data_IF_920070121564
#
_entry.id   IF_920070121564
#
_cell.length_a   1.000
_cell.length_b   1.000
_cell.length_c   1.000
_cell.angle_alpha   90.00
_cell.angle_beta   90.00
_cell.angle_gamma   90.00
#
_symmetry.space_group_name_H-M   'P 1'
#
loop_
_entity.id
_entity.type
_entity.pdbx_description
1 polymer ?
#
# COMPACT_ATOMS: atom_id res chain seq x y z
N UNK A 1 -16.22 11.95 3.66
CA UNK A 1 -15.68 12.72 2.04
C UNK A 1 -14.21 13.52 2.43
N UNK A 2 -14.07 14.30 3.18
CA UNK A 2 -12.49 14.94 3.53
C UNK A 2 -11.58 14.34 3.49
N UNK A 3 -11.59 12.84 4.49
CA UNK A 3 -10.78 12.46 4.12
C UNK A 3 -10.35 12.24 2.66
N UNK A 4 -11.00 10.98 2.02
CA UNK A 4 -11.19 11.05 0.87
C UNK A 4 -10.14 11.69 -0.39
N UNK A 5 -10.66 13.07 -0.27
CA UNK A 5 -10.07 14.20 -1.31
C UNK A 5 -8.46 14.51 -0.58
N UNK A 6 -8.51 14.75 1.07
CA UNK A 6 -7.43 14.25 0.97
C UNK A 6 -6.44 13.55 0.72
N UNK A 7 -6.73 12.18 0.82
CA UNK A 7 -5.46 11.16 0.21
C UNK A 7 -5.62 11.46 -1.07
N UNK A 8 -6.17 11.57 -1.68
CA UNK A 8 -6.47 11.82 -3.81
C UNK A 8 -4.98 12.80 -3.87
N UNK A 9 -5.52 13.73 -3.22
CA UNK A 9 -4.92 15.41 -3.40
C UNK A 9 -2.94 15.13 -2.83
N UNK A 10 -3.06 14.19 -1.77
CA UNK A 10 -1.60 13.89 -1.51
C UNK A 10 -1.19 12.81 -2.71
N UNK A 11 -2.12 12.19 -3.58
CA UNK A 11 -1.28 10.75 -4.30
C UNK A 11 -0.91 11.58 -5.28
N UNK A 12 -2.12 13.04 -5.48
CA UNK A 12 -2.16 13.97 -6.56
C UNK A 12 -0.36 14.35 -6.92
N UNK A 13 -0.09 14.79 -5.30
CA UNK A 13 0.93 15.60 -5.53
C UNK A 13 2.15 14.70 -5.35
N UNK A 14 1.94 13.32 -4.87
CA UNK A 14 3.28 12.40 -5.14
C UNK A 14 3.49 12.04 -6.67
N UNK A 15 2.60 12.02 -7.15
CA UNK A 15 2.33 11.47 -8.73
C UNK A 15 2.88 12.67 -9.61
N UNK A 16 2.39 13.65 -9.17
CA UNK A 16 3.14 14.98 -10.30
C UNK A 16 4.35 15.29 -9.98
N UNK A 17 4.85 15.23 -8.71
CA UNK A 17 6.28 15.40 -8.23
C UNK A 17 7.19 14.71 -8.73
N UNK A 18 6.83 13.39 -8.41
CA UNK A 18 7.17 12.13 -8.84
C UNK A 18 7.31 11.46 -10.53
N UNK A 19 6.08 12.15 -11.49
CA UNK A 19 5.65 11.55 -12.37
C UNK A 19 7.00 11.45 -13.67
N UNK A 20 8.09 11.90 -13.76
CA UNK A 20 8.87 11.43 -15.02
C UNK A 20 9.63 10.47 -14.22
N UNK A 21 9.92 10.52 -12.86
CA UNK A 21 10.30 8.37 -12.10
C UNK A 21 9.52 7.82 -12.20
N UNK A 22 8.23 7.97 -12.36
CA UNK A 22 7.15 7.06 -12.80
C UNK A 22 7.11 6.33 -13.57
N UNK A 23 7.10 7.38 -15.16
CA UNK A 23 7.38 7.40 -16.50
C UNK A 23 8.20 6.02 -16.78
N UNK A 24 9.80 6.78 -16.18
CA UNK A 24 11.08 6.05 -16.13
C UNK A 24 11.15 4.73 -15.37
N UNK A 25 10.34 4.43 -14.71
CA UNK A 25 9.98 3.22 -13.54
C UNK A 25 10.33 1.73 -14.61
N UNK A 26 11.08 1.09 -14.24
CA UNK A 26 11.30 0.07 -14.98
C UNK A 26 9.82 -0.62 -14.23
N UNK A 27 9.35 -2.02 -15.62
CA UNK A 27 8.30 -2.96 -15.15
C UNK A 27 8.72 -3.43 -13.92
N UNK A 28 10.35 -3.98 -13.56
CA UNK A 28 10.30 -4.87 -12.66
C UNK A 28 10.40 -4.43 -11.30
N UNK A 29 10.03 -2.77 -11.14
CA UNK A 29 9.83 -2.23 -10.09
C UNK A 29 8.43 -1.70 -9.79
N UNK A 30 7.98 -1.79 -11.05
CA UNK A 30 6.33 -1.80 -10.86
C UNK A 30 5.74 -3.16 -10.38
N UNK A 31 6.38 -4.26 -10.64
CA UNK A 31 6.32 -6.03 -9.90
C UNK A 31 6.23 -6.36 -8.79
N UNK A 32 7.66 -5.49 -8.14
CA UNK A 32 8.26 -5.79 -6.91
C UNK A 32 7.34 -5.17 -5.47
N UNK A 33 6.33 -3.86 -6.54
CA UNK A 33 5.50 -3.37 -5.45
C UNK A 33 4.59 -3.21 -5.15
N UNK A 34 3.77 -4.04 -6.01
CA UNK A 34 2.43 -5.07 -6.19
C UNK A 34 2.89 -6.13 -5.63
N UNK A 35 3.52 -6.84 -5.76
CA UNK A 35 3.91 -8.16 -5.14
C UNK A 35 4.29 -8.42 -3.22
N UNK A 36 5.03 -7.03 -3.54
CA UNK A 36 5.38 -6.76 -1.97
C UNK A 36 4.38 -6.25 -0.89
N UNK A 37 3.03 -5.58 -1.73
CA UNK A 37 1.90 -5.46 -1.11
C UNK A 37 0.95 -6.46 -1.06
N UNK A 38 1.10 -7.17 -1.79
CA UNK A 38 0.11 -7.98 -1.88
C UNK A 38 0.07 -9.32 -1.15
N UNK A 39 1.90 -9.81 -0.93
CA UNK A 39 2.69 -10.40 -0.27
C UNK A 39 1.98 -9.61 1.17
N UNK A 40 2.14 -8.48 1.60
CA UNK A 40 2.04 -7.98 3.31
C UNK A 40 0.43 -7.90 3.66
N UNK A 41 -0.67 -8.18 2.86
CA UNK A 41 -1.49 -8.16 2.34
C UNK A 41 -2.50 -9.84 2.90
N UNK A 42 -1.31 -10.74 2.24
CA UNK A 42 -1.69 -12.29 2.19
C UNK A 42 -1.32 -12.61 3.26
N UNK A 43 -0.16 -12.70 3.57
CA UNK A 43 0.97 -13.33 5.18
C UNK A 43 0.05 -12.28 6.32
N UNK A 44 -0.46 -10.83 6.44
CA UNK A 44 -0.95 -10.48 7.05
C UNK A 44 -2.09 -11.08 7.97
N UNK A 45 -3.01 -11.69 6.83
CA UNK A 45 -3.96 -11.71 7.17
C UNK A 45 -4.53 -13.71 7.60
N UNK A 46 -3.00 -14.64 6.40
CA UNK A 46 -2.66 -16.15 6.60
C UNK A 46 -2.12 -16.20 8.12
N UNK A 47 -0.87 -15.63 8.52
CA UNK A 47 -0.27 -15.25 10.14
C UNK A 47 -1.31 -14.60 10.90
N UNK A 48 -2.60 -13.99 11.16
CA UNK A 48 -3.25 -13.70 11.97
C UNK A 48 -3.87 -14.78 12.24
N UNK A 49 -4.62 -15.47 10.81
CA UNK A 49 -5.59 -16.88 11.02
C UNK A 49 -4.79 -17.93 11.61
N UNK A 50 -3.27 -18.21 11.08
CA UNK A 50 -2.51 -19.20 12.33
C UNK A 50 -2.61 -18.90 13.69
N UNK A 51 -2.45 -17.66 14.04
CA UNK A 51 -2.75 -17.52 15.88
C UNK A 51 -4.42 -17.59 15.69
N UNK A 52 -5.06 -17.43 15.49
CA UNK A 52 -6.22 -18.23 16.18
C UNK A 52 -6.61 -16.89 16.30
N UNK A 53 -6.77 -15.91 15.33
CA UNK A 53 -7.19 -14.59 15.66
C UNK A 53 -8.91 -14.55 15.10
N UNK A 54 -9.63 -13.96 15.75
CA UNK A 54 -11.09 -13.41 14.70
C UNK A 54 -11.41 -12.63 13.65
N UNK A 55 -12.41 -13.02 12.73
CA UNK A 55 -12.00 -12.53 11.14
C UNK A 55 -11.91 -11.01 11.72
N UNK A 56 -12.51 -10.04 12.24
CA UNK A 56 -12.48 -8.53 12.01
C UNK A 56 -11.00 -8.27 12.59
N UNK A 57 -10.18 -9.15 13.38
CA UNK A 57 -8.84 -8.57 13.92
C UNK A 57 -8.01 -9.24 12.54
N UNK A 58 -8.10 -10.73 12.18
CA UNK A 58 -7.11 -10.71 10.69
C UNK A 58 -7.46 -9.59 9.64
N UNK A 59 -8.25 -8.83 9.85
CA UNK A 59 -8.73 -7.89 8.03
C UNK A 59 -7.82 -6.75 9.11
N UNK A 60 -7.65 -6.58 9.77
CA UNK A 60 -7.15 -5.45 10.50
C UNK A 60 -5.75 -6.00 10.59
N UNK A 61 -4.98 -6.53 11.19
CA UNK A 61 -3.66 -6.99 10.72
C UNK A 61 -3.27 -7.47 9.07
N UNK A 62 -4.04 -7.70 8.14
CA UNK A 62 -3.86 -7.62 7.09
C UNK A 62 -3.88 -6.54 6.27
N UNK A 63 -4.64 -5.48 6.45
CA UNK A 63 -3.87 -4.04 6.10
C UNK A 63 -3.04 -3.76 6.94
N UNK A 64 -3.12 -3.45 8.21
CA UNK A 64 -1.44 -2.97 8.91
C UNK A 64 -0.48 -3.42 8.52
N UNK A 65 -0.25 -4.85 7.78
CA UNK A 65 1.14 -5.40 7.21
C UNK A 65 1.30 -5.25 5.76
N UNK A 66 0.11 -4.88 5.11
CA UNK A 66 -0.18 -4.04 3.34
C UNK A 66 -0.04 -2.77 3.24
N UNK A 67 -0.46 -2.10 4.02
CA UNK A 67 -0.32 -0.72 4.33
C UNK A 67 0.53 0.06 4.84
N UNK A 68 1.82 0.15 3.90
CA UNK A 68 3.06 0.89 5.07
C UNK A 68 3.02 2.82 4.85
N UNK A 69 3.85 3.20 5.59
CA UNK A 69 4.09 4.66 5.47
C UNK A 69 4.97 4.99 4.21
N UNK A 70 4.88 4.73 2.90
CA UNK A 70 5.10 5.24 1.77
C UNK A 70 5.48 6.38 1.69
N UNK A 71 4.85 7.47 2.31
CA UNK A 71 5.35 8.73 2.08
C UNK A 71 6.84 8.80 2.95
N UNK A 72 6.94 8.50 3.95
CA UNK A 72 8.26 8.13 4.76
C UNK A 72 9.41 7.40 4.07
N UNK A 73 9.00 6.25 3.71
CA UNK A 73 9.94 5.13 2.36
C UNK A 73 10.71 6.68 1.12
N UNK A 74 9.77 7.39 0.72
CA UNK A 74 10.16 8.33 -0.21
C UNK A 74 10.66 9.45 0.53
N UNK A 75 10.70 9.73 1.69
CA UNK A 75 11.32 11.31 1.83
C UNK A 75 12.84 10.77 2.66
N UNK A 76 12.84 9.57 3.07
CA UNK A 76 13.85 8.63 3.77
C UNK A 76 14.94 8.25 2.58
N UNK A 77 14.41 7.82 1.08
CA UNK A 77 14.97 7.18 0.17
C UNK A 77 15.59 8.53 -0.62
N UNK A 78 15.03 9.80 -0.43
CA UNK A 78 15.02 11.09 -1.20
C UNK A 78 16.65 11.97 -0.09
N UNK A 79 15.98 11.56 0.88
CA UNK A 79 17.33 12.43 2.10
C UNK A 79 18.23 11.47 1.95
N UNK A 80 18.45 10.37 2.19
CA UNK A 80 19.78 9.58 2.74
C UNK A 80 20.23 9.00 1.12
N UNK A 81 19.71 8.66 0.14
CA UNK A 81 19.95 8.03 -0.92
C UNK A 81 20.11 9.16 -2.17
N UNK A 82 20.52 10.36 -2.07
CA UNK A 82 20.33 11.49 -2.80
C UNK A 82 20.81 11.23 -4.21
N UNK A 83 22.24 10.70 -4.47
CA UNK A 83 22.75 9.95 -5.52
C UNK A 83 22.17 9.50 -5.82
N UNK A 84 21.39 8.48 -6.06
CA UNK A 84 20.37 7.13 -6.35
C UNK A 84 18.65 7.55 -6.33
N UNK A 85 18.44 8.73 -7.15
CA UNK A 85 16.95 9.13 -7.31
C UNK A 85 16.02 8.20 -7.76
N UNK A 86 16.50 7.30 -8.24
CA UNK A 86 15.75 5.68 -8.56
C UNK A 86 15.20 5.21 -7.04
N UNK A 87 15.71 5.10 -5.78
CA UNK A 87 15.99 4.67 -4.89
C UNK A 87 14.10 5.36 -4.29
N UNK A 88 13.60 6.73 -4.37
CA UNK A 88 12.92 6.91 -3.86
C UNK A 88 11.52 6.52 -4.85
N UNK A 89 11.70 5.68 -6.50
CA UNK A 89 10.18 5.62 -7.46
C UNK A 89 9.59 4.35 -6.78
N UNK A 90 10.07 3.55 -5.96
CA UNK A 90 9.02 2.32 -5.15
C UNK A 90 8.30 2.89 -3.96
N UNK A 91 8.71 3.54 -2.74
CA UNK A 91 8.35 4.54 -2.05
C UNK A 91 6.67 5.38 -2.80
N UNK A 92 7.25 6.38 -3.93
CA UNK A 92 6.05 6.55 -4.22
C UNK A 92 5.21 5.94 -5.18
N UNK A 93 5.74 5.01 -5.72
CA UNK A 93 4.85 3.94 -6.75
C UNK A 93 3.69 3.39 -5.59
N UNK A 94 4.25 2.71 -4.59
CA UNK A 94 3.61 2.01 -3.55
C UNK A 94 2.40 2.77 -2.62
N UNK A 95 2.54 4.07 -2.73
CA UNK A 95 1.59 5.07 -2.19
C UNK A 95 0.36 5.56 -2.88
N UNK A 96 0.60 4.88 -4.55
CA UNK A 96 -0.61 4.88 -5.44
C UNK A 96 -1.02 3.34 -5.28
N UNK A 97 -0.28 2.15 -5.41
CA UNK A 97 -0.68 1.09 -5.21
C UNK A 97 -1.62 0.56 -4.04
N UNK A 98 -1.15 0.95 -3.00
CA UNK A 98 -1.31 0.50 -1.80
C UNK A 98 -3.07 1.38 -1.30
N UNK A 99 -2.92 2.39 -1.42
CA UNK A 99 -4.02 3.14 -1.67
C UNK A 99 -5.17 2.07 -2.34
N UNK A 100 -5.15 2.04 -3.73
CA UNK A 100 -5.53 1.29 -4.61
C UNK A 100 -6.03 -0.14 -4.49
N UNK A 101 -5.63 -0.73 -4.08
CA UNK A 101 -5.32 -2.39 -3.10
C UNK A 101 -5.93 -2.45 -2.18
N UNK A 102 -5.73 -1.77 -1.20
CA UNK A 102 -6.26 -1.75 -0.25
C UNK A 102 -7.62 -0.95 0.15
N UNK A 103 -8.21 -0.23 -0.57
CA UNK A 103 -9.10 -0.12 -0.50
C UNK A 103 -10.17 -1.41 -1.27
N UNK A 104 -9.63 -1.93 -2.28
CA UNK A 104 -10.45 -2.86 -2.30
C UNK A 104 -10.35 -4.22 -1.37
N UNK A 105 -9.27 -4.43 -1.02
CA UNK A 105 -9.17 -5.42 0.88
C UNK A 105 -9.72 -5.20 1.18
N UNK A 106 -10.20 -3.66 1.74
CA UNK A 106 -11.34 -3.52 2.67
C UNK A 106 -12.93 -3.94 2.70
N UNK A 107 -12.56 -4.26 0.89
CA UNK A 107 -14.16 -4.18 0.88
C UNK A 107 -14.52 -5.73 0.24
N UNK A 108 -13.64 -6.46 -0.17
CA UNK A 108 -13.63 -7.48 0.43
C UNK A 108 -13.57 -8.07 1.50
N UNK A 109 -13.01 -7.61 2.83
CA UNK A 109 -13.23 -7.85 4.31
C UNK A 109 -14.08 -7.29 4.41
N UNK A 110 -15.15 -6.13 4.45
CA UNK A 110 -16.01 -5.70 4.43
C UNK A 110 -17.43 -6.61 4.17
N UNK A 111 -17.01 -7.42 3.00
CA UNK A 111 -17.98 -8.54 2.38
C UNK A 111 -18.29 -9.52 3.14
N UNK A 112 -16.94 -10.33 3.43
CA UNK A 112 -16.65 -11.43 4.26
C UNK A 112 -17.65 -11.47 5.52
N UNK A 113 -17.09 -10.03 6.24
CA UNK A 113 -17.85 -9.84 7.60
C UNK A 113 -19.59 -9.67 7.79
N UNK A 114 -20.18 -9.30 6.44
CA UNK A 114 -21.78 -9.35 6.25
C UNK A 114 -22.16 -10.62 5.88
N UNK A 115 -21.39 -11.66 5.37
CA UNK A 115 -21.73 -13.17 4.99
C UNK A 115 -21.69 -14.00 6.52
N UNK A 116 -20.61 -13.72 7.32
CA UNK A 116 -20.57 -13.95 8.55
C UNK A 116 -21.62 -14.13 9.74
N UNK A 117 -22.24 -12.57 9.90
CA UNK A 117 -23.39 -12.43 10.15
C UNK A 117 -24.49 -12.85 9.70
N UNK A 118 -24.95 -13.40 9.01
CA UNK A 118 -26.31 -13.98 8.13
C UNK A 118 -26.37 -15.64 8.49
#
# INVERSE_FOLDING_TARGET
MFSTLSIAFIIGIIVAHNSASILACSLIVAVAVILHNILGLALGYGLSALTGSESPKRSAIAIEVGMQNSGLATSLAATHFAMFPMAAVPGAMFSVWHNFSGSIAAQIFRRQSEQKNK
#
